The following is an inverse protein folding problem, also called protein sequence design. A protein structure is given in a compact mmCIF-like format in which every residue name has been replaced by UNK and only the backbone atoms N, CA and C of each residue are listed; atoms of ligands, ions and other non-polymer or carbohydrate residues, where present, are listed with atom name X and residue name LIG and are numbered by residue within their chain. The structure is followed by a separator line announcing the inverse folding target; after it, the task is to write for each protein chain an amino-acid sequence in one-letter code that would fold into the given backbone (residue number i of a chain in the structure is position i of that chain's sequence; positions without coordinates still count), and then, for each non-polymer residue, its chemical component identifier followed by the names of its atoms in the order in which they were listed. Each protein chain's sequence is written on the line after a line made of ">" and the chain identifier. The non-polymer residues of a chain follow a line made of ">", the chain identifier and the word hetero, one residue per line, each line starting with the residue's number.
data_IF_905315190125
#
_entry.id   IF_905315190125
#
_cell.length_a   1.000
_cell.length_b   1.000
_cell.length_c   1.000
_cell.angle_alpha   90.00
_cell.angle_beta   90.00
_cell.angle_gamma   90.00
#
_symmetry.space_group_name_H-M   'P 1'
#
loop_
_entity.id
_entity.type
_entity.pdbx_description
1 polymer ?
#
# COMPACT_ATOMS: atom_id res chain seq x y z
N UNK A 1 9.21 -11.33 30.87
CA UNK A 1 10.17 -11.54 30.00
C UNK A 1 9.15 -10.70 28.62
N UNK A 2 9.79 -9.71 28.01
CA UNK A 2 9.31 -9.28 27.42
C UNK A 2 9.41 -9.53 26.04
N UNK A 3 8.57 -10.72 25.26
CA UNK A 3 8.19 -11.04 24.43
C UNK A 3 9.05 -10.28 22.92
N UNK A 4 9.75 -10.58 21.96
CA UNK A 4 10.64 -9.78 21.13
C UNK A 4 9.18 -9.33 20.55
N UNK A 5 9.21 -8.01 20.21
CA UNK A 5 7.57 -7.44 19.71
C UNK A 5 7.80 -7.17 17.93
N UNK A 6 8.63 -7.58 17.64
CA UNK A 6 8.31 -8.25 16.27
C UNK A 6 8.85 -9.52 15.85
N UNK A 7 8.04 -10.09 15.06
CA UNK A 7 7.81 -11.50 13.99
C UNK A 7 7.35 -11.43 12.42
N UNK A 8 7.76 -12.33 12.32
CA UNK A 8 7.66 -12.94 10.74
C UNK A 8 6.91 -14.22 10.46
N UNK A 9 5.56 -14.04 10.03
CA UNK A 9 4.93 -14.99 9.34
C UNK A 9 5.61 -15.76 7.85
N UNK A 10 6.53 -16.65 7.59
CA UNK A 10 7.45 -16.83 6.92
C UNK A 10 6.72 -17.10 6.04
N UNK A 11 7.47 -16.36 4.90
CA UNK A 11 6.65 -15.95 3.33
C UNK A 11 5.88 -15.00 3.07
N UNK A 12 4.96 -14.95 4.42
CA UNK A 12 3.74 -14.26 4.16
C UNK A 12 3.98 -12.75 4.80
N UNK A 13 4.03 -12.56 6.28
CA UNK A 13 4.28 -11.07 6.38
C UNK A 13 5.57 -10.77 7.35
N UNK A 14 5.99 -9.41 7.25
CA UNK A 14 6.85 -9.31 8.43
C UNK A 14 6.21 -8.20 9.23
N UNK A 15 6.42 -8.12 10.94
CA UNK A 15 6.34 -6.88 11.66
C UNK A 15 7.25 -6.49 12.26
N UNK A 16 7.36 -5.32 11.78
CA UNK A 16 8.39 -4.54 12.73
C UNK A 16 7.82 -3.71 14.23
N UNK A 17 8.18 -3.71 15.69
CA UNK A 17 7.37 -3.17 16.61
C UNK A 17 8.38 -2.22 17.21
N UNK A 18 8.23 -1.74 17.47
CA UNK A 18 8.94 -0.79 18.74
C UNK A 18 8.94 -1.48 19.92
N UNK A 19 10.17 -1.48 20.55
CA UNK A 19 10.71 -1.88 22.04
C UNK A 19 9.48 -1.36 22.47
N UNK A 20 9.36 -0.09 22.55
CA UNK A 20 8.18 0.73 23.15
C UNK A 20 7.65 1.85 22.10
N UNK A 21 5.79 1.70 21.45
CA UNK A 21 5.25 2.54 20.77
C UNK A 21 5.05 3.72 21.54
N UNK A 22 5.75 4.62 20.57
CA UNK A 22 5.76 6.21 21.49
C UNK A 22 4.66 7.33 20.42
N UNK A 23 3.99 6.31 18.87
CA UNK A 23 3.53 7.24 18.31
C UNK A 23 2.26 6.53 17.47
N UNK A 24 1.35 7.68 17.86
CA UNK A 24 -0.03 7.05 17.18
C UNK A 24 -0.44 6.57 15.97
N UNK A 25 1.01 5.75 15.67
CA UNK A 25 1.21 5.82 13.72
C UNK A 25 1.25 3.83 13.24
N UNK A 26 0.50 3.81 12.99
CA UNK A 26 1.08 2.45 12.05
C UNK A 26 1.34 2.77 10.25
N UNK A 27 2.39 2.34 10.24
CA UNK A 27 3.43 2.10 9.20
C UNK A 27 2.74 0.63 7.98
N UNK A 28 2.08 0.63 6.46
CA UNK A 28 1.97 -0.07 6.17
C UNK A 28 3.09 -0.11 4.59
N UNK A 29 3.29 -1.32 4.33
CA UNK A 29 3.63 -1.72 2.96
C UNK A 29 3.63 -2.86 2.08
N UNK A 30 2.15 -2.81 1.41
CA UNK A 30 1.01 -3.86 1.34
C UNK A 30 1.93 -4.34 -0.21
N UNK A 31 2.69 -3.90 -0.91
CA UNK A 31 2.93 -4.18 -2.67
C UNK A 31 4.82 -4.22 -2.70
N UNK A 32 5.68 -4.20 -1.57
CA UNK A 32 6.89 -4.30 -1.65
C UNK A 32 7.38 -5.62 -1.62
N UNK A 33 6.49 -7.04 -1.51
CA UNK A 33 7.01 -7.74 -1.67
C UNK A 33 7.88 -8.82 -2.88
N UNK A 34 9.06 -9.40 -2.00
CA UNK A 34 9.56 -10.14 -3.76
C UNK A 34 9.67 -11.13 -3.58
N UNK A 35 9.41 -12.45 -2.51
CA UNK A 35 9.06 -13.66 -2.27
C UNK A 35 8.12 -13.90 -3.01
N UNK A 36 8.79 -14.59 -4.28
CA UNK A 36 8.23 -15.09 -5.83
C UNK A 36 8.03 -16.84 -5.00
N UNK A 37 6.36 -17.36 -5.19
CA UNK A 37 6.51 -18.64 -4.93
C UNK A 37 6.72 -19.28 -6.07
N UNK A 38 7.43 -20.54 -6.18
CA UNK A 38 8.57 -21.26 -6.78
C UNK A 38 7.14 -21.47 -8.35
N UNK A 39 5.89 -21.93 -7.87
CA UNK A 39 4.73 -22.39 -8.32
C UNK A 39 3.73 -21.25 -9.23
N UNK A 40 4.03 -19.94 -8.67
CA UNK A 40 3.79 -18.75 -9.12
C UNK A 40 4.38 -18.61 -10.26
N UNK A 41 5.77 -18.44 -10.32
CA UNK A 41 6.80 -17.93 -11.28
C UNK A 41 6.46 -19.37 -12.41
N UNK A 42 6.94 -20.52 -11.98
CA UNK A 42 6.43 -21.37 -13.03
C UNK A 42 5.23 -21.48 -14.05
N UNK A 43 4.31 -20.83 -13.08
CA UNK A 43 2.82 -20.69 -14.31
C UNK A 43 2.67 -19.93 -15.17
N UNK A 44 3.64 -18.63 -14.94
CA UNK A 44 4.44 -17.76 -15.99
C UNK A 44 4.85 -17.53 -17.15
N UNK A 45 4.64 -16.69 -18.01
CA UNK A 45 5.09 -16.84 -19.29
C UNK A 45 6.60 -15.46 -19.07
N UNK A 46 6.33 -14.80 -18.40
CA UNK A 46 6.91 -13.57 -17.95
C UNK A 46 8.30 -13.71 -17.25
N UNK A 47 9.18 -13.13 -17.57
CA UNK A 47 10.65 -12.57 -17.32
C UNK A 47 10.99 -12.14 -15.86
N UNK A 48 11.14 -12.39 -14.83
CA UNK A 48 10.93 -12.62 -13.18
C UNK A 48 10.87 -10.62 -13.46
N UNK A 49 11.57 -9.80 -13.70
CA UNK A 49 11.98 -8.40 -14.53
C UNK A 49 10.84 -8.22 -14.63
N UNK A 50 9.85 -8.67 -15.93
CA UNK A 50 8.32 -8.50 -16.26
C UNK A 50 7.75 -8.74 -14.93
N UNK A 51 7.73 -9.69 -14.29
CA UNK A 51 6.48 -9.97 -13.18
C UNK A 51 6.80 -9.11 -11.88
N UNK A 52 7.57 -8.36 -11.78
CA UNK A 52 8.26 -7.33 -11.33
C UNK A 52 7.45 -6.13 -11.28
N UNK A 53 6.98 -5.66 -12.67
CA UNK A 53 6.58 -4.28 -13.03
C UNK A 53 5.86 -3.86 -11.85
N UNK A 54 4.88 -5.08 -11.64
CA UNK A 54 3.93 -4.38 -10.55
C UNK A 54 4.13 -3.94 -9.07
N UNK A 55 5.61 -4.31 -8.50
CA UNK A 55 5.90 -4.13 -7.33
C UNK A 55 6.11 -2.70 -6.75
N UNK A 56 5.75 -2.06 -5.97
CA UNK A 56 6.35 -1.08 -5.62
C UNK A 56 7.39 -1.03 -4.67
N UNK A 57 8.27 -1.44 -5.66
CA UNK A 57 9.62 -1.73 -5.20
C UNK A 57 10.50 -0.97 -4.30
N UNK A 58 10.81 -1.03 -3.31
CA UNK A 58 12.16 -0.59 -2.30
C UNK A 58 11.31 0.64 -1.43
N UNK A 59 9.27 0.47 -1.50
CA UNK A 59 8.74 1.25 -0.88
C UNK A 59 8.96 0.78 0.86
N UNK A 60 9.38 -0.35 0.99
CA UNK A 60 9.70 -1.35 2.37
C UNK A 60 10.84 -0.55 2.66
N UNK A 61 11.84 0.07 1.89
CA UNK A 61 12.87 0.50 2.79
C UNK A 61 13.03 1.69 2.46
N UNK A 62 12.41 2.58 2.24
CA UNK A 62 11.88 3.59 2.27
C UNK A 62 11.60 4.37 3.78
N UNK A 63 10.18 3.53 3.95
CA UNK A 63 9.51 3.70 5.23
C UNK A 63 10.33 2.68 6.53
N UNK A 64 11.41 1.86 6.46
CA UNK A 64 11.91 1.06 7.20
C UNK A 64 12.32 1.65 9.00
N UNK A 65 12.33 3.02 9.25
CA UNK A 65 12.71 3.73 10.13
C UNK A 65 11.68 4.08 11.21
N UNK A 66 10.28 3.61 10.43
CA UNK A 66 9.48 3.43 11.49
C UNK A 66 9.04 3.05 12.96
N UNK A 67 9.80 1.69 12.82
CA UNK A 67 10.05 1.28 14.39
C UNK A 67 11.03 2.07 14.95
N UNK A 68 12.08 2.43 14.51
CA UNK A 68 12.89 3.48 15.18
C UNK A 68 12.46 4.70 15.80
N UNK A 69 11.32 5.33 14.85
CA UNK A 69 10.28 6.50 15.60
C UNK A 69 9.68 5.99 16.66
N UNK A 70 9.31 5.00 16.81
CA UNK A 70 8.58 4.14 18.09
C UNK A 70 6.65 4.14 17.32
N UNK A 71 6.89 3.84 15.71
CA UNK A 71 5.88 3.20 15.16
C UNK A 71 5.74 1.74 14.79
N UNK A 72 5.15 0.75 14.91
CA UNK A 72 4.90 -0.37 14.13
C UNK A 72 4.83 -0.45 12.97
N UNK A 73 5.31 -1.27 12.18
CA UNK A 73 6.06 -1.27 10.65
C UNK A 73 5.35 -2.57 9.79
N UNK A 74 4.44 -2.88 9.25
CA UNK A 74 3.80 -4.67 8.77
C UNK A 74 4.24 -4.05 7.30
N UNK A 75 4.92 -5.73 6.71
CA UNK A 75 5.04 -5.32 5.04
C UNK A 75 4.32 -6.78 4.91
N UNK A 76 3.54 -6.82 3.41
CA UNK A 76 3.67 -7.82 2.85
C UNK A 76 5.09 -8.59 2.24
N UNK A 77 5.30 -9.98 2.44
CA UNK A 77 6.24 -10.32 1.47
C UNK A 77 6.27 -10.83 0.16
N UNK A 78 4.71 -11.24 -0.12
CA UNK A 78 4.82 -11.71 -1.37
C UNK A 78 4.41 -10.70 -2.21
N UNK A 79 4.46 -10.78 -3.69
CA UNK A 79 4.41 -9.68 -4.91
C UNK A 79 2.84 -9.57 -4.87
N UNK A 80 2.62 -8.29 -5.06
CA UNK A 80 0.84 -8.18 -5.48
C UNK A 80 0.43 -8.27 -6.66
N UNK A 81 1.28 -9.17 -7.38
CA UNK A 81 1.07 -9.94 -8.57
C UNK A 81 0.57 -11.47 -8.22
N UNK A 82 0.90 -11.81 -7.65
CA UNK A 82 0.44 -13.15 -6.56
C UNK A 82 -0.63 -12.96 -5.96
N UNK A 83 -0.99 -11.82 -5.17
CA UNK A 83 -2.39 -11.79 -4.44
C UNK A 83 -1.76 -10.38 -3.76
N UNK A 84 -3.30 -9.13 -4.33
CA UNK A 84 -2.97 -8.02 -3.77
C UNK A 84 -3.88 -7.65 -2.63
N UNK A 85 -3.59 -7.25 -1.77
CA UNK A 85 -3.82 -7.23 -0.12
C UNK A 85 -4.50 -5.73 -0.02
N UNK A 86 -4.51 -5.05 -1.47
CA UNK A 86 -4.95 -3.79 -1.89
C UNK A 86 -6.25 -3.60 -2.31
N UNK A 87 -6.78 -4.73 -2.03
CA UNK A 87 -8.09 -5.36 -3.13
C UNK A 87 -9.38 -5.60 -2.05
N UNK A 88 -10.54 -5.56 -2.23
CA UNK A 88 -11.50 -6.31 -1.57
C UNK A 88 -11.49 -8.12 -1.45
N UNK A 89 -11.59 -8.73 -0.54
CA UNK A 89 -11.20 -10.34 -0.66
C UNK A 89 -12.03 -10.46 -1.89
N UNK A 90 -11.80 -11.83 -2.53
CA UNK A 90 -12.87 -12.25 -3.60
C UNK A 90 -13.18 -11.40 -4.86
N UNK A 91 -12.43 -10.34 -5.39
CA UNK A 91 -12.54 -9.71 -6.89
C UNK A 91 -11.83 -10.52 -7.77
N UNK A 92 -12.34 -11.14 -8.38
CA UNK A 92 -11.90 -12.19 -9.21
C UNK A 92 -12.51 -12.20 -10.37
N UNK A 93 -11.94 -12.18 -11.80
CA UNK A 93 -12.00 -12.01 -13.05
C UNK A 93 -12.65 -13.64 -13.66
N UNK A 94 -13.74 -13.38 -13.72
CA UNK A 94 -13.87 -15.25 -14.31
C UNK A 94 -13.48 -15.77 -15.66
N UNK A 95 -12.79 -14.81 -16.41
CA UNK A 95 -12.31 -15.22 -17.31
C UNK A 95 -11.25 -16.09 -17.40
N UNK A 96 -10.19 -16.03 -15.87
CA UNK A 96 -8.94 -16.24 -15.26
C UNK A 96 -9.20 -18.00 -14.88
N UNK A 97 -10.55 -18.20 -14.37
CA UNK A 97 -11.01 -19.49 -14.15
C UNK A 97 -11.37 -20.33 -15.07
N UNK A 98 -10.58 -21.86 -14.56
CA UNK A 98 -11.64 -23.12 -15.15
C UNK A 98 -12.97 -23.67 -14.71
N UNK A 99 -13.26 -23.01 -13.39
CA UNK A 99 -15.03 -23.14 -12.87
C UNK A 99 -15.62 -22.52 -12.53
N UNK A 100 -16.65 -22.79 -12.49
CA UNK A 100 -17.64 -21.78 -12.09
C UNK A 100 -17.46 -21.10 -10.43
N UNK A 101 -17.34 -19.67 -10.54
CA UNK A 101 -17.10 -18.91 -9.23
C UNK A 101 -18.04 -18.61 -8.69
N UNK A 102 -18.01 -19.41 -6.86
CA UNK A 102 -19.17 -19.17 -6.50
C UNK A 102 -19.89 -17.82 -6.02
N UNK A 103 -21.26 -17.67 -6.03
CA UNK A 103 -22.49 -16.19 -6.12
C UNK A 103 -21.88 -14.81 -5.15
N UNK A 104 -20.60 -15.56 -4.17
CA UNK A 104 -20.38 -14.13 -3.20
C UNK A 104 -18.75 -13.44 -3.93
N UNK A 105 -18.69 -14.14 -4.93
CA UNK A 105 -16.97 -13.61 -5.66
C UNK A 105 -17.99 -12.29 -6.28
N UNK A 106 -17.12 -11.39 -5.96
CA UNK A 106 -17.59 -9.70 -6.95
C UNK A 106 -16.27 -10.35 -8.41
N UNK A 107 -17.53 -10.24 -9.64
CA UNK A 107 -17.06 -10.50 -10.53
C UNK A 107 -17.38 -9.38 -11.23
N UNK A 108 -18.10 -8.26 -11.36
CA UNK A 108 -17.71 -7.08 -12.31
C UNK A 108 -17.20 -5.81 -11.64
N UNK A 109 -16.37 -5.56 -11.92
CA UNK A 109 -16.18 -3.69 -11.37
C UNK A 109 -14.59 -3.28 -12.27
N UNK A 110 -14.58 -1.77 -12.17
CA UNK A 110 -13.63 -1.21 -13.54
C UNK A 110 -12.51 -2.12 -12.97
N UNK A 111 -11.76 -2.30 -11.90
CA UNK A 111 -10.48 -2.88 -11.58
C UNK A 111 -10.48 -4.76 -12.46
N UNK A 112 -11.21 -5.04 -12.07
CA UNK A 112 -11.21 -6.61 -12.50
C UNK A 112 -11.61 -6.18 -14.40
N UNK A 113 -12.21 -5.58 -14.98
CA UNK A 113 -12.54 -5.18 -16.19
C UNK A 113 -11.10 -5.19 -16.60
N UNK A 114 -9.98 -4.68 -16.19
CA UNK A 114 -8.62 -3.60 -16.25
C UNK A 114 -7.89 -4.61 -15.78
N UNK A 115 -7.99 -5.96 -15.14
CA UNK A 115 -7.17 -7.33 -14.98
C UNK A 115 -6.34 -7.10 -13.47
N UNK A 116 -7.19 -6.35 -12.88
CA UNK A 116 -6.29 -5.67 -11.31
C UNK A 116 -7.31 -5.80 -9.89
N UNK A 117 -7.56 -7.47 -10.41
CA UNK A 117 -8.66 -8.26 -8.85
C UNK A 117 -7.46 -8.24 -7.89
N UNK A 118 -8.06 -9.09 -6.79
CA UNK A 118 -7.51 -9.65 -5.71
C UNK A 118 -6.06 -10.69 -6.12
N UNK A 119 -6.88 -11.56 -7.55
CA UNK A 119 -5.37 -12.14 -8.16
C UNK A 119 -5.64 -11.41 -9.56
N UNK A 120 -4.59 -10.51 -9.81
CA UNK A 120 -4.26 -10.26 -10.72
C UNK A 120 -4.05 -10.89 -12.34
N UNK A 121 -5.05 -10.84 -13.79
CA UNK A 121 -4.60 -11.05 -14.62
C UNK A 121 -3.32 -10.55 -15.31
N UNK A 122 -2.87 -9.28 -15.34
CA UNK A 122 -2.02 -8.89 -15.83
C UNK A 122 -1.11 -8.06 -14.88
N UNK A 123 0.03 -7.96 -15.41
CA UNK A 123 1.13 -6.61 -14.52
C UNK A 123 1.11 -5.49 -14.99
N UNK A 124 1.78 -4.46 -14.68
CA UNK A 124 1.53 -2.99 -14.52
C UNK A 124 1.34 -2.49 -16.15
N UNK A 125 2.07 -3.32 -16.78
CA UNK A 125 2.09 -2.83 -18.59
C UNK A 125 1.08 -3.65 -19.18
N UNK A 126 0.31 -3.87 -18.40
CA UNK A 126 -0.68 -4.81 -19.34
C UNK A 126 -0.65 -6.54 -20.03
N UNK A 127 0.88 -7.03 -19.21
CA UNK A 127 1.15 -8.22 -20.18
C UNK A 127 0.03 -9.57 -18.80
N UNK A 128 -0.25 -10.51 -19.51
CA UNK A 128 -0.71 -11.54 -18.81
C UNK A 128 0.05 -12.08 -17.99
N UNK A 129 -0.29 -12.33 -16.85
CA UNK A 129 0.84 -13.24 -15.84
C UNK A 129 0.55 -14.63 -16.10
N UNK A 130 -0.48 -15.29 -16.32
CA UNK A 130 -0.87 -16.82 -16.23
C UNK A 130 -0.78 -17.39 -17.36
N UNK A 131 -0.38 -18.40 -18.09
CA UNK A 131 -0.67 -19.35 -18.99
C UNK A 131 -1.82 -19.99 -19.20
N UNK A 132 -2.13 -20.78 -18.06
CA UNK A 132 -3.15 -21.14 -17.88
C UNK A 132 -4.09 -20.52 -17.09
N UNK A 133 -5.84 -21.29 -17.04
CA UNK A 133 -6.34 -20.94 -15.78
C UNK A 133 -6.59 -21.59 -14.43
N UNK A 134 -6.82 -20.78 -13.67
CA UNK A 134 -6.68 -20.72 -12.41
C UNK A 134 -7.63 -21.75 -12.04
N UNK A 135 -7.96 -22.77 -10.80
CA UNK A 135 -9.08 -22.95 -9.96
C UNK A 135 -9.58 -22.06 -8.70
N UNK A 136 -10.88 -22.05 -9.00
CA UNK A 136 -11.49 -21.12 -7.64
C UNK A 136 -10.61 -21.48 -6.28
N UNK A 137 -10.37 -22.77 -5.85
CA UNK A 137 -9.49 -23.19 -5.00
C UNK A 137 -7.98 -22.84 -4.66
N UNK A 138 -7.57 -22.35 -5.84
CA UNK A 138 -6.12 -22.04 -5.58
C UNK A 138 -6.47 -20.14 -5.00
N UNK A 139 -7.31 -20.04 -5.91
CA UNK A 139 -7.81 -18.26 -5.30
C UNK A 139 -7.92 -18.33 -3.76
N UNK A 140 -8.32 -19.35 -3.31
CA UNK A 140 -9.22 -19.33 -2.00
C UNK A 140 -7.95 -19.90 -1.10
N UNK A 141 -7.46 -20.45 -1.62
CA UNK A 141 -6.17 -21.17 -0.61
C UNK A 141 -4.84 -19.72 -0.65
N UNK A 142 -4.78 -19.03 -1.53
CA UNK A 142 -4.05 -17.61 -1.67
C UNK A 142 -4.82 -16.61 -0.83
N UNK A 143 -6.11 -16.75 -0.46
CA UNK A 143 -6.40 -15.48 0.72
C UNK A 143 -6.52 -15.76 1.45
N UNK A 144 -7.00 -17.48 1.77
CA UNK A 144 -6.86 -17.87 2.99
C UNK A 144 -5.70 -17.62 3.93
N UNK A 145 -4.51 -18.14 2.86
CA UNK A 145 -3.36 -18.23 3.69
C UNK A 145 -1.91 -16.74 3.73
N UNK A 146 -2.37 -15.45 2.87
CA UNK A 146 -1.98 -14.48 2.83
C UNK A 146 -2.92 -13.49 2.85
N UNK A 147 -3.77 -13.68 2.42
CA UNK A 147 -4.90 -12.07 2.46
C UNK A 147 -5.45 -11.19 3.85
N UNK A 148 -5.79 -12.75 4.57
CA UNK A 148 -6.39 -13.15 5.73
C UNK A 148 -5.35 -12.82 7.09
N UNK A 149 -4.44 -13.24 6.68
CA UNK A 149 -3.64 -13.24 7.94
C UNK A 149 -2.67 -11.66 7.86
N UNK A 150 -2.34 -10.88 6.75
CA UNK A 150 -2.18 -9.75 6.71
C UNK A 150 -3.16 -8.35 7.24
N UNK A 151 -4.23 -8.93 6.75
CA UNK A 151 -5.48 -8.24 7.07
C UNK A 151 -5.63 -8.34 8.38
N UNK A 152 -5.85 -9.44 9.40
CA UNK A 152 -6.02 -9.59 10.71
C UNK A 152 -4.65 -8.58 11.53
N UNK A 153 -4.05 -8.84 11.14
CA UNK A 153 -2.21 -8.22 11.22
C UNK A 153 -2.22 -6.90 11.45
N UNK A 154 -2.60 -6.09 10.55
CA UNK A 154 -2.78 -4.91 10.45
C UNK A 154 -3.92 -4.46 11.21
N UNK A 155 -4.88 -4.99 11.28
CA UNK A 155 -6.61 -4.69 12.25
C UNK A 155 -5.85 -3.95 13.68
N UNK A 156 -5.06 -5.50 13.72
CA UNK A 156 -4.45 -5.56 15.56
C UNK A 156 -3.83 -4.34 15.53
N UNK A 157 -2.81 -3.90 14.91
CA UNK A 157 -1.87 -3.14 14.76
C UNK A 157 -2.59 -1.71 15.91
N UNK A 158 -3.94 -1.40 14.57
CA UNK A 158 -4.53 -0.06 14.45
C UNK A 158 -5.27 -0.53 15.62
N UNK A 159 -6.20 -1.35 16.54
CA UNK A 159 -7.12 -1.49 17.28
C UNK A 159 -6.02 -1.00 18.44
N UNK A 160 -4.33 -1.86 18.69
CA UNK A 160 -3.46 -1.40 19.61
C UNK A 160 -2.66 -0.22 19.69
N UNK A 161 -3.21 0.54 18.83
CA UNK A 161 -2.27 2.06 18.82
C UNK A 161 -3.98 2.83 19.22
N UNK A 162 -4.65 2.65 18.34
CA UNK A 162 -5.82 3.45 18.66
C UNK A 162 -6.27 3.04 20.16
N UNK A 163 -5.94 2.24 20.83
CA UNK A 163 -6.19 1.74 22.34
C UNK A 163 -5.28 2.58 23.64
N UNK A 164 -4.29 2.70 22.87
CA UNK A 164 -3.12 3.07 23.20
C UNK A 164 -3.12 4.83 23.69
N UNK A 165 -3.20 5.30 22.29
CA UNK A 165 -3.29 6.75 22.06
C UNK A 165 -4.46 7.35 22.29
N UNK A 166 -5.88 6.99 22.18
CA UNK A 166 -7.04 6.81 21.81
C UNK A 166 -7.41 7.23 20.45
N UNK A 167 -6.01 7.50 19.63
CA UNK A 167 -6.46 7.70 18.04
C UNK A 167 -5.28 6.45 17.26
N UNK A 168 -5.55 6.65 16.08
CA UNK A 168 -4.45 6.17 14.89
C UNK A 168 -4.33 6.55 13.65
N UNK A 169 -3.37 7.14 13.32
CA UNK A 169 -3.16 6.98 11.81
C UNK A 169 -2.33 6.35 11.42
N UNK A 170 -3.00 6.01 10.21
CA UNK A 170 -2.79 4.54 9.09
C UNK A 170 -1.66 5.11 8.32
N UNK A 171 -0.23 5.00 7.52
CA UNK A 171 0.14 5.06 6.45
C UNK A 171 0.29 4.16 6.12
N UNK A 172 -0.76 4.06 4.63
CA UNK A 172 -0.29 3.35 3.56
C UNK A 172 0.77 3.16 2.37
N UNK A 173 1.65 2.81 2.63
CA UNK A 173 2.09 3.23 1.95
C UNK A 173 2.93 2.49 0.05
N UNK A 174 3.10 3.15 -0.76
CA UNK A 174 3.15 3.15 -2.07
C UNK A 174 3.93 3.46 -3.38
N UNK A 175 3.69 3.22 -4.07
CA UNK A 175 4.62 4.06 -5.35
C UNK A 175 3.62 3.84 -6.69
N UNK A 176 3.44 4.82 -7.64
CA UNK A 176 3.34 5.16 -8.57
C UNK A 176 4.29 5.21 -9.86
N UNK A 177 3.59 4.48 -11.12
CA UNK A 177 4.90 5.08 -12.33
C UNK A 177 4.94 6.44 -12.92
N UNK A 178 6.26 6.62 -13.16
CA UNK A 178 6.41 8.24 -13.80
C UNK A 178 6.00 8.64 -14.81
N UNK A 179 4.92 7.18 -15.57
CA UNK A 179 4.82 7.51 -17.12
C UNK A 179 3.65 7.22 -17.28
N UNK A 180 2.87 7.80 -16.36
CA UNK A 180 1.22 6.86 -16.40
C UNK A 180 0.47 8.20 -17.83
N UNK A 181 1.03 7.72 -19.16
CA UNK A 181 0.44 8.37 -19.90
C UNK A 181 -1.20 8.62 -20.35
N UNK A 182 -2.16 7.82 -19.86
CA UNK A 182 -3.40 7.82 -19.58
C UNK A 182 -3.75 9.20 -19.04
N UNK A 183 -2.92 9.99 -18.36
CA UNK A 183 -3.10 11.36 -18.07
C UNK A 183 -2.89 12.46 -18.26
N UNK A 184 -2.62 12.27 -19.91
CA UNK A 184 -1.52 13.54 -20.71
C UNK A 184 -2.13 15.04 -20.88
N UNK A 185 -3.19 15.35 -20.51
CA UNK A 185 -3.86 16.37 -20.45
C UNK A 185 -4.47 17.35 -19.36
N UNK A 186 -4.08 16.40 -18.17
CA UNK A 186 -5.24 17.07 -17.17
C UNK A 186 -4.43 17.43 -16.04
N UNK A 187 -3.76 16.45 -15.77
CA UNK A 187 -3.05 17.06 -14.29
C UNK A 187 -1.56 16.98 -14.58
N UNK A 188 -1.11 17.59 -15.32
CA UNK A 188 0.48 18.04 -15.41
C UNK A 188 0.88 19.15 -14.72
N UNK A 189 1.78 19.55 -14.00
CA UNK A 189 2.06 21.05 -13.33
C UNK A 189 2.79 21.24 -14.94
N UNK A 190 3.01 22.56 -14.40
CA UNK A 190 3.70 23.27 -15.57
C UNK A 190 4.74 23.16 -16.73
N UNK A 191 5.24 21.95 -15.61
CA UNK A 191 6.73 21.05 -16.17
C UNK A 191 6.24 19.84 -16.66
N UNK A 192 4.91 19.69 -16.94
CA UNK A 192 4.17 18.24 -17.73
C UNK A 192 4.30 16.99 -17.04
N UNK A 193 5.12 16.81 -15.15
CA UNK A 193 4.99 15.89 -14.40
C UNK A 193 3.91 15.52 -14.12
N UNK A 194 3.35 14.12 -13.66
CA UNK A 194 2.84 14.06 -12.50
C UNK A 194 3.13 14.55 -11.39
N UNK A 195 2.89 14.90 -9.92
CA UNK A 195 3.32 15.22 -9.25
C UNK A 195 4.70 14.12 -8.53
N UNK A 196 4.91 15.02 -7.29
CA UNK A 196 6.22 13.83 -6.79
C UNK A 196 5.37 12.67 -5.92
N UNK A 197 4.61 13.42 -5.23
CA UNK A 197 3.64 12.43 -4.39
C UNK A 197 2.03 12.71 -4.07
N UNK A 198 1.54 11.95 -4.02
CA UNK A 198 -0.08 11.52 -4.64
C UNK A 198 -0.42 11.15 -2.81
N UNK A 199 -1.01 12.07 -2.10
CA UNK A 199 -1.96 11.75 -0.89
C UNK A 199 -3.21 11.36 -1.36
N UNK A 200 -3.49 10.15 -0.87
CA UNK A 200 -5.09 9.46 -1.05
C UNK A 200 -5.75 9.56 0.40
N UNK A 201 -6.95 10.60 0.51
CA UNK A 201 -7.84 10.26 1.61
C UNK A 201 -8.64 9.72 1.51
N UNK A 202 -9.40 9.43 0.13
CA UNK A 202 -10.26 8.92 -0.18
C UNK A 202 -11.51 10.27 -0.23
N UNK A 203 -11.18 11.06 -1.09
CA UNK A 203 -11.92 12.23 -1.02
C UNK A 203 -12.30 12.70 0.61
N UNK A 204 -11.77 13.08 1.64
CA UNK A 204 -12.34 13.07 3.03
C UNK A 204 -12.71 12.30 3.78
N UNK A 205 -12.89 11.04 3.64
CA UNK A 205 -13.53 10.30 3.99
C UNK A 205 -12.83 8.68 5.33
N UNK A 206 -11.58 8.49 4.79
CA UNK A 206 -10.69 8.09 5.60
C UNK A 206 -9.47 9.17 6.29
N UNK A 207 -9.49 10.22 6.54
CA UNK A 207 -9.10 10.90 7.28
C UNK A 207 -9.44 12.20 7.54
N UNK A 208 -9.36 12.72 8.56
CA UNK A 208 -9.58 14.27 9.46
C UNK A 208 -8.99 15.01 8.67
N UNK A 209 -9.77 16.34 8.09
CA UNK A 209 -8.93 17.08 7.33
C UNK A 209 -7.73 18.24 7.68
N UNK A 210 -7.49 18.27 8.76
CA UNK A 210 -6.52 18.73 9.51
C UNK A 210 -5.04 18.09 9.70
N UNK A 211 -5.58 16.52 9.55
CA UNK A 211 -4.33 16.16 9.41
C UNK A 211 -3.67 15.82 7.80
N UNK A 212 -4.94 15.55 6.89
CA UNK A 212 -4.21 15.86 5.41
C UNK A 212 -3.58 17.02 5.37
N UNK A 213 -4.09 18.08 6.17
CA UNK A 213 -3.12 19.50 5.54
C UNK A 213 -2.38 19.15 5.95
N UNK A 214 -2.05 19.08 7.34
CA UNK A 214 -0.75 19.06 7.68
C UNK A 214 0.19 18.02 6.86
N UNK A 215 -0.11 17.00 6.37
CA UNK A 215 0.53 15.90 5.88
C UNK A 215 0.97 16.60 4.26
N UNK A 216 0.18 18.01 3.89
CA UNK A 216 0.60 18.46 2.51
C UNK A 216 1.66 19.07 2.83
N UNK A 217 1.48 20.03 3.78
CA UNK A 217 2.15 21.49 4.23
C UNK A 217 3.53 20.63 4.60
N UNK A 218 3.89 19.53 5.40
CA UNK A 218 5.18 19.32 5.96
C UNK A 218 6.02 18.69 4.34
N UNK A 219 5.24 17.96 4.09
CA UNK A 219 5.96 17.33 1.85
C UNK A 219 6.36 18.59 1.03
N UNK A 220 5.35 19.76 1.06
CA UNK A 220 5.50 20.52 0.34
C UNK A 220 6.72 21.33 0.69
N UNK A 221 6.86 21.64 2.06
CA UNK A 221 8.67 22.17 2.82
C UNK A 221 9.32 21.65 2.91
N UNK A 222 9.45 20.13 2.09
CA UNK A 222 10.68 19.49 2.00
C UNK A 222 10.86 20.16 0.11
N UNK A 223 10.51 20.57 -0.71
CA UNK A 223 10.16 20.77 -1.96
C UNK A 223 9.14 19.85 -3.04
N UNK A 224 8.76 19.07 -1.98
CA UNK A 224 7.87 18.15 -3.22
C UNK A 224 6.58 18.40 -3.99
N UNK A 225 6.15 18.44 -5.02
CA UNK A 225 4.65 18.85 -5.68
C UNK A 225 3.85 17.79 -5.29
N UNK A 226 2.91 18.04 -4.16
CA UNK A 226 2.02 17.42 -3.69
C UNK A 226 0.86 17.25 -4.51
N UNK A 227 -0.23 16.30 -5.24
CA UNK A 227 -1.01 16.35 -5.39
C UNK A 227 -2.27 15.23 -4.34
N UNK A 228 -3.50 15.52 -4.45
CA UNK A 228 -4.35 15.02 -3.48
C UNK A 228 -5.40 14.57 -4.33
N UNK A 229 -5.57 12.93 -4.19
CA UNK A 229 -6.54 11.92 -4.44
C UNK A 229 -6.37 11.64 -5.88
N UNK A 230 -5.79 12.45 -7.04
CA UNK A 230 -5.43 12.12 -8.30
C UNK A 230 -4.12 12.45 -8.71
N UNK A 231 -3.89 10.68 -8.77
CA UNK A 231 -4.52 9.72 -9.56
C UNK A 231 -5.66 8.72 -8.56
N UNK A 232 -4.53 9.14 -7.48
CA UNK A 232 -5.14 7.53 -6.56
C UNK A 232 -5.33 8.36 -4.99
N UNK A 233 -7.11 7.96 -5.31
CA UNK A 233 -7.51 8.87 -3.61
C UNK A 233 -7.57 7.45 -3.13
N UNK A 234 -7.08 6.21 -3.19
CA UNK A 234 -7.15 5.26 -2.21
C UNK A 234 -7.31 4.18 -2.40
N UNK A 235 -6.75 3.51 -2.02
CA UNK A 235 -7.24 1.62 -2.09
C UNK A 235 -7.88 1.00 -1.08
N UNK A 236 -8.39 -0.61 -0.70
CA UNK A 236 -9.16 -1.09 -0.21
C UNK A 236 -8.79 -0.46 1.24
N UNK A 237 -7.37 -0.22 1.63
CA UNK A 237 -6.96 -0.52 3.23
C UNK A 237 -7.27 1.13 2.97
N UNK A 238 -6.83 2.06 2.65
CA UNK A 238 -7.50 3.68 3.30
C UNK A 238 -8.97 3.67 3.44
N UNK A 239 -9.72 2.88 2.48
CA UNK A 239 -10.99 2.87 2.57
C UNK A 239 -11.71 2.17 3.61
N UNK A 240 -11.49 0.12 4.11
CA UNK A 240 -11.42 -0.39 5.10
C UNK A 240 -11.16 0.54 6.29
N UNK A 241 -10.33 0.81 6.95
CA UNK A 241 -9.58 1.21 7.88
C UNK A 241 -9.95 2.49 8.23
N UNK A 242 -9.81 3.51 7.48
CA UNK A 242 -9.86 4.97 7.72
C UNK A 242 -11.24 4.86 7.80
N UNK A 243 -11.56 5.26 9.35
CA UNK A 243 -13.05 5.95 9.68
C UNK A 243 -12.61 6.90 10.88
N UNK A 244 -12.63 8.42 10.16
CA UNK A 244 -12.47 9.38 11.28
C UNK A 244 -13.42 9.52 12.29
N UNK A 245 -14.53 9.54 12.27
CA UNK A 245 -15.92 9.22 13.03
C UNK A 245 -15.30 8.23 14.92
N UNK A 246 -14.52 7.07 14.15
CA UNK A 246 -13.63 6.28 14.94
C UNK A 246 -12.70 6.43 15.61
N UNK A 247 -12.13 7.38 15.14
CA UNK A 247 -10.41 8.11 15.81
C UNK A 247 -9.18 7.06 14.57
N UNK A 248 -9.76 6.76 13.71
CA UNK A 248 -8.84 5.82 12.86
C UNK A 248 -8.84 6.82 11.88
N UNK A 249 -7.50 7.33 11.20
CA UNK A 249 -7.55 7.96 10.36
C UNK A 249 -6.46 7.11 9.15
N UNK A 250 -6.82 6.79 7.84
CA UNK A 250 -6.01 6.44 7.11
C UNK A 250 -5.49 7.44 5.97
N UNK A 251 -4.64 7.49 5.20
CA UNK A 251 -3.70 8.48 4.53
C UNK A 251 -2.98 7.09 3.08
N UNK A 252 -2.95 6.89 2.27
CA UNK A 252 -2.40 6.24 1.51
C UNK A 252 -1.05 7.55 0.79
N UNK A 253 0.31 7.21 0.62
CA UNK A 253 0.90 8.20 -0.10
C UNK A 253 1.65 7.17 -0.73
N UNK A 254 1.58 7.72 -2.40
CA UNK A 254 2.50 7.21 -3.37
C UNK A 254 3.41 7.76 -4.10
N UNK A 255 4.47 7.34 -3.95
CA UNK A 255 5.90 7.98 -4.15
C UNK A 255 6.18 7.55 -6.04
N UNK A 256 6.34 9.10 -6.70
CA UNK A 256 6.83 8.48 -8.23
C UNK A 256 8.10 7.91 -7.91
N UNK A 257 7.81 6.98 -8.94
CA UNK A 257 9.28 6.19 -8.97
C UNK A 257 10.24 6.93 -9.45
N UNK A 258 10.22 7.46 -9.80
CA UNK A 258 11.39 8.46 -10.80
C UNK A 258 12.22 9.13 -9.44
N UNK A 259 11.34 9.28 -8.27
CA UNK A 259 12.22 10.32 -7.57
C UNK A 259 13.58 9.04 -6.87
N UNK A 260 13.27 7.56 -6.80
CA UNK A 260 14.38 7.02 -6.07
C UNK A 260 14.91 5.50 -6.90
N UNK A 261 13.99 5.37 -8.10
CA UNK A 261 14.45 4.10 -9.04
C UNK A 261 14.35 4.21 -10.28
N UNK A 262 14.98 3.06 -11.04
CA UNK A 262 14.80 3.27 -12.71
C UNK A 262 13.73 1.74 -12.78
N UNK A 263 12.78 2.41 -13.08
CA UNK A 263 11.28 1.46 -13.33
C UNK A 263 11.60 0.21 -14.53
N UNK A 264 13.12 0.39 -15.07
CA UNK A 264 13.10 -0.34 -16.81
C UNK A 264 13.71 -1.26 -15.59
N UNK A 265 14.80 -1.30 -14.77
CA UNK A 265 16.07 -2.25 -14.46
C UNK A 265 15.49 -2.86 -12.87
N UNK A 266 14.91 -1.73 -12.37
CA UNK A 266 14.23 -2.05 -10.99
C UNK A 266 15.26 -1.75 -10.22
N UNK A 267 15.78 -0.86 -10.21
CA UNK A 267 17.39 -0.39 -9.53
C UNK A 267 16.85 0.64 -8.74
N UNK A 268 18.29 1.02 -7.65
CA UNK A 268 18.28 2.08 -6.70
C UNK A 268 18.91 3.34 -7.56
N UNK A 269 18.61 4.44 -7.37
CA UNK A 269 19.16 5.43 -7.40
C UNK A 269 19.91 6.03 -6.57
N UNK A 270 20.73 7.24 -6.73
CA UNK A 270 21.61 8.08 -5.21
C UNK A 270 20.32 8.52 -4.63
N UNK A 271 19.59 8.70 -5.47
CA UNK A 271 18.30 9.84 -4.77
C UNK A 271 16.92 9.13 -3.44
N UNK A 272 17.49 7.42 -3.44
CA UNK A 272 16.93 6.60 -2.37
C UNK A 272 17.38 7.32 -0.87
N UNK A 273 18.24 7.65 -0.93
CA UNK A 273 18.83 8.30 0.82
C UNK A 273 18.27 9.63 1.02
N UNK A 274 18.49 10.62 0.01
CA UNK A 274 17.78 11.71 0.57
C UNK A 274 16.21 11.97 0.71
N UNK A 275 15.40 11.08 -0.10
CA UNK A 275 13.63 10.37 -0.11
C UNK A 275 13.51 9.92 1.15
N UNK A 276 14.31 8.71 1.32
CA UNK A 276 14.40 8.17 2.84
C UNK A 276 14.21 8.87 4.21
N UNK A 277 15.45 9.47 3.84
CA UNK A 277 15.10 10.72 5.20
C UNK A 277 13.92 11.49 5.48
N UNK A 278 13.41 12.43 4.23
CA UNK A 278 12.54 12.93 4.08
C UNK A 278 11.06 12.51 4.55
N UNK A 279 11.15 11.15 4.00
CA UNK A 279 9.92 10.24 4.56
C UNK A 279 10.31 10.17 6.28
N UNK A 280 11.73 9.51 6.69
CA UNK A 280 11.55 9.63 7.97
C UNK A 280 11.33 10.84 8.97
N UNK A 281 11.21 11.49 8.35
CA UNK A 281 11.19 13.28 9.11
C UNK A 281 9.69 12.97 8.72
N UNK A 282 8.75 12.79 7.92
CA UNK A 282 7.04 12.84 7.35
C UNK A 282 6.74 11.78 8.30
N UNK A 283 7.10 10.83 8.99
CA UNK A 283 6.77 10.49 9.60
C UNK A 283 6.23 10.53 11.18
N UNK A 284 8.04 10.67 11.76
CA UNK A 284 7.87 11.35 12.60
C UNK A 284 7.17 12.59 13.25
N UNK A 285 7.14 13.45 12.42
CA UNK A 285 5.95 14.77 12.55
C UNK A 285 4.65 14.08 12.20
N UNK A 286 4.26 13.65 11.60
CA UNK A 286 2.81 12.89 11.30
C UNK A 286 1.95 12.11 12.26
N UNK A 287 3.11 11.61 13.08
CA UNK A 287 2.91 10.66 14.41
C UNK A 287 3.30 11.80 15.60
N UNK A 288 3.28 13.03 15.64
CA UNK A 288 3.73 14.14 16.42
C UNK A 288 2.61 15.13 16.52
N UNK A 289 1.81 14.75 15.30
CA UNK A 289 0.30 15.40 15.64
C UNK A 289 -0.48 14.70 16.48
N UNK A 290 -0.81 15.78 17.76
CA UNK A 290 -1.66 15.78 18.49
C UNK A 290 -3.13 15.68 18.53
N UNK A 291 -3.94 14.46 18.87
CA UNK A 291 -5.74 14.31 18.62
C UNK A 291 -6.23 15.27 18.13
N UNK A 292 -7.07 15.37 16.92
CA UNK A 292 -7.65 16.67 16.35
C UNK A 292 -8.62 16.83 17.69
N UNK A 293 -8.34 18.32 18.63
CA UNK A 293 -9.60 18.41 19.82
C UNK A 293 -10.74 18.55 18.86
N UNK A 294 -11.52 17.82 19.57
CA UNK A 294 -13.03 17.90 18.98
C UNK A 294 -13.40 16.69 17.56
N UNK A 295 -13.36 14.96 17.59
CA UNK A 295 -14.46 14.78 17.18
C UNK A 295 -15.35 14.20 17.66
N UNK A 296 -15.74 14.59 18.74
CA UNK A 296 -16.98 13.94 19.66
C UNK A 296 -18.36 15.29 19.49
N UNK A 297 -18.08 16.09 18.10
CA UNK A 297 -19.56 17.53 18.33
C UNK A 297 -19.53 18.20 16.80
N UNK A 298 -20.22 17.30 16.21
CA UNK A 298 -20.40 17.33 14.50
C UNK A 298 -21.61 16.43 13.69
#
# INVERSE_FOLDING_TARGET
>A
MMGDPSFIIEGKISVKKPPKQTLPLVVSSPHSGRNYPQKFVAASDLTSLRLRSSEDSFVDEIFNSAPTLGAPFIKALFPRAFLDVNRQPFELDPSMFSDILPDFVTTQNSRISAGLGTIARVVSNGEKIYRDKLTFIEAETRINDFYWPYHQTLKTLIDETKNKFGYCILLDCHSMPSGTTKYKNSYRSSTGRLGDIVLGDCYGTSCHRDIINSAIDILSGYGFSIRRNIPYAGGFITRNYGKPRESVHAIQIELNRALYMDEKLIERLDNIEPLTEAMTNFMDFLGSLLAPNNLAAE
#
